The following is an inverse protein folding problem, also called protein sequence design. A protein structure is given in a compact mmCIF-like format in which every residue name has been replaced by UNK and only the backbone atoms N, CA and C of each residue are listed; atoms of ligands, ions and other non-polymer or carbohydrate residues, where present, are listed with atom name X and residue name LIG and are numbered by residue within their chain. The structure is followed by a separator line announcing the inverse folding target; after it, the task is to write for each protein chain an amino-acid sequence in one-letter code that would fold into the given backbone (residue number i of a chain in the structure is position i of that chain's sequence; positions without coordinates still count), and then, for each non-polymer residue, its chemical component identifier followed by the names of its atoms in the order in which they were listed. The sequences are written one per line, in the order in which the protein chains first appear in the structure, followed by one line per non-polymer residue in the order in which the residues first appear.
data_IF_219273337671
#
_entry.id   IF_219273337671
#
_cell.length_a   1.000
_cell.length_b   1.000
_cell.length_c   1.000
_cell.angle_alpha   90.00
_cell.angle_beta   90.00
_cell.angle_gamma   90.00
#
_symmetry.space_group_name_H-M   'P 1'
#
loop_
_entity.id
_entity.type
_entity.pdbx_description
1 polymer ?
#
# COMPACT_ATOMS: atom_id res chain seq x y z
N UNK A 1 9.34 -2.25 -27.60
CA UNK A 1 9.35 -3.02 -26.35
C UNK A 1 10.20 -2.48 -24.80
N UNK A 2 9.99 -1.40 -24.28
CA UNK A 2 10.03 -0.86 -23.05
C UNK A 2 8.93 -0.25 -22.76
N UNK A 3 8.31 0.85 -23.98
CA UNK A 3 7.43 1.76 -23.51
C UNK A 3 5.98 1.53 -23.36
N UNK A 4 5.84 -0.71 -24.36
CA UNK A 4 4.24 -1.45 -24.06
C UNK A 4 4.44 -1.65 -22.57
N UNK A 5 5.30 -1.72 -22.08
CA UNK A 5 5.80 -2.82 -20.52
C UNK A 5 5.28 -0.88 -19.32
N UNK A 6 6.00 -0.26 -19.65
CA UNK A 6 5.65 1.49 -19.21
C UNK A 6 3.96 1.89 -18.90
N UNK A 7 3.32 1.22 -20.34
CA UNK A 7 2.43 2.06 -20.77
C UNK A 7 0.96 0.70 -20.37
N UNK A 8 2.05 -0.56 -20.11
CA UNK A 8 1.05 -1.80 -19.30
C UNK A 8 1.14 -1.82 -17.72
N UNK A 9 2.34 -1.06 -17.30
CA UNK A 9 2.50 -0.82 -15.41
C UNK A 9 1.63 0.42 -15.00
N UNK A 10 1.37 1.35 -16.37
CA UNK A 10 0.01 2.26 -16.03
C UNK A 10 -1.36 1.62 -16.09
N UNK A 11 -1.18 0.64 -15.01
CA UNK A 11 -2.38 -0.40 -14.76
C UNK A 11 -3.77 0.87 -14.47
N UNK A 12 -4.56 1.27 -15.89
CA UNK A 12 -5.40 2.56 -15.83
C UNK A 12 -6.22 1.77 -15.04
N UNK A 13 -6.81 0.28 -14.70
CA UNK A 13 -7.36 0.00 -14.05
C UNK A 13 -7.20 0.22 -12.37
N UNK A 14 -6.01 0.03 -11.87
CA UNK A 14 -5.82 0.31 -10.42
C UNK A 14 -5.84 1.76 -10.55
N UNK A 15 -5.27 2.56 -11.31
CA UNK A 15 -5.74 4.15 -11.08
C UNK A 15 -6.79 4.16 -10.61
N UNK A 16 -7.88 3.98 -11.74
CA UNK A 16 -9.33 4.23 -11.56
C UNK A 16 -10.02 3.49 -10.21
N UNK A 17 -9.37 2.38 -9.71
CA UNK A 17 -10.24 1.80 -8.37
C UNK A 17 -9.32 2.39 -7.02
N UNK A 18 -8.34 3.13 -7.17
CA UNK A 18 -7.56 3.52 -6.21
C UNK A 18 -8.22 4.96 -6.07
N UNK A 19 -8.52 5.41 -7.29
CA UNK A 19 -9.41 7.04 -7.62
C UNK A 19 -10.97 7.08 -6.82
N UNK A 20 -11.91 5.59 -7.24
CA UNK A 20 -12.87 4.77 -6.65
C UNK A 20 -13.08 5.47 -5.42
N UNK A 21 -11.61 4.03 -5.08
CA UNK A 21 -11.54 4.25 -3.39
C UNK A 21 -11.62 5.47 -2.70
N UNK A 22 -10.45 6.18 -3.39
CA UNK A 22 -10.38 7.54 -2.66
C UNK A 22 -11.43 8.20 -2.21
N UNK A 23 -12.18 8.55 -3.34
CA UNK A 23 -13.22 9.30 -3.66
C UNK A 23 -14.31 8.98 -2.53
N UNK A 24 -14.64 7.40 -2.68
CA UNK A 24 -15.76 6.89 -1.76
C UNK A 24 -15.18 7.15 -0.25
N UNK A 25 -14.13 7.38 -0.03
CA UNK A 25 -13.80 7.22 1.62
C UNK A 25 -14.01 9.19 1.81
N UNK A 26 -13.42 9.50 0.86
CA UNK A 26 -13.29 11.18 0.84
C UNK A 26 -14.59 11.61 1.21
N UNK A 27 -15.74 11.14 0.54
CA UNK A 27 -17.42 11.12 0.67
C UNK A 27 -17.70 11.18 2.08
N UNK A 28 -17.68 9.74 2.61
CA UNK A 28 -17.90 9.17 3.69
C UNK A 28 -17.29 9.71 4.65
N UNK A 29 -16.11 10.36 4.89
CA UNK A 29 -15.07 11.04 6.06
C UNK A 29 -15.15 12.75 5.50
N UNK A 30 -16.46 12.93 4.95
CA UNK A 30 -16.32 14.51 4.32
C UNK A 30 -16.36 15.87 5.42
N UNK A 31 -14.90 16.17 5.37
CA UNK A 31 -14.97 17.41 6.64
C UNK A 31 -15.12 17.02 8.20
N UNK A 32 -14.66 15.75 8.56
CA UNK A 32 -14.60 15.42 9.80
C UNK A 32 -14.19 16.75 10.58
N UNK A 33 -14.88 17.41 11.58
CA UNK A 33 -14.48 18.14 12.35
C UNK A 33 -13.75 17.52 14.34
N UNK A 34 -12.64 18.13 14.15
CA UNK A 34 -12.38 17.62 16.00
C UNK A 34 -12.93 17.97 16.77
N UNK A 35 -14.23 18.74 16.87
CA UNK A 35 -15.10 19.22 18.17
C UNK A 35 -15.31 18.22 19.20
N UNK A 36 -16.03 17.16 18.61
CA UNK A 36 -16.45 15.89 19.33
C UNK A 36 -15.59 14.90 19.81
N UNK A 37 -15.43 13.85 20.83
CA UNK A 37 -14.86 12.92 20.99
C UNK A 37 -15.08 11.96 19.71
N UNK A 38 -16.50 11.92 19.09
CA UNK A 38 -17.36 10.85 18.31
C UNK A 38 -16.42 11.32 17.22
N UNK A 39 -15.85 12.46 16.34
CA UNK A 39 -15.45 13.12 15.20
C UNK A 39 -13.93 12.61 15.23
N UNK A 40 -13.64 12.63 16.39
CA UNK A 40 -11.84 12.38 16.50
C UNK A 40 -12.02 10.80 16.62
N UNK A 41 -12.75 9.88 16.90
CA UNK A 41 -12.72 8.80 16.59
C UNK A 41 -12.27 8.06 15.27
N UNK A 42 -13.47 8.87 14.71
CA UNK A 42 -13.58 8.90 12.80
C UNK A 42 -12.61 9.03 12.13
N UNK A 43 -11.69 9.94 12.21
CA UNK A 43 -10.29 10.44 12.07
C UNK A 43 -9.47 9.72 12.39
N UNK A 44 -9.59 9.07 13.31
CA UNK A 44 -8.28 7.68 13.67
C UNK A 44 -8.22 6.71 12.52
N UNK A 45 -10.31 6.21 13.11
CA UNK A 45 -10.56 5.29 11.80
C UNK A 45 -10.07 4.99 10.66
N UNK A 46 -10.06 6.53 9.52
CA UNK A 46 -9.72 6.77 8.73
C UNK A 46 -8.35 6.99 8.68
N UNK A 47 -7.24 7.16 9.08
CA UNK A 47 -6.08 6.69 9.43
C UNK A 47 -5.61 5.37 9.58
N UNK A 48 -6.53 4.88 10.12
CA UNK A 48 -5.84 2.99 10.77
C UNK A 48 -6.62 2.41 9.44
N UNK A 49 -7.99 2.78 8.45
CA UNK A 49 -8.14 2.12 7.61
C UNK A 49 -6.98 2.54 6.12
N UNK A 50 -6.44 3.68 5.84
CA UNK A 50 -5.54 3.96 5.23
C UNK A 50 -4.66 3.24 4.97
N UNK A 51 -3.56 3.26 5.85
CA UNK A 51 -2.80 2.12 6.66
C UNK A 51 -2.76 0.62 6.64
N UNK A 52 -4.07 0.14 6.47
CA UNK A 52 -4.30 -1.53 6.46
C UNK A 52 -4.98 -1.77 4.86
N UNK A 53 -5.50 -0.48 4.16
CA UNK A 53 -5.45 -0.89 2.48
C UNK A 53 -4.07 -0.22 1.43
N UNK A 54 -3.73 0.07 2.06
CA UNK A 54 -1.99 0.42 1.42
C UNK A 54 -0.92 -1.05 1.88
N UNK A 55 -1.24 -1.64 3.10
CA UNK A 55 -0.58 -2.54 3.59
C UNK A 55 -1.24 -3.29 3.13
N UNK A 56 -2.29 -4.09 2.98
CA UNK A 56 -3.26 -5.09 1.81
C UNK A 56 -2.71 -5.61 0.76
N UNK A 57 -2.79 -4.03 0.10
CA UNK A 57 -2.35 -3.97 -1.60
C UNK A 57 -0.77 -4.13 -1.88
N UNK A 58 -0.24 -4.50 -0.71
CA UNK A 58 1.33 -4.06 -1.39
C UNK A 58 1.63 -5.14 -1.12
N UNK A 59 1.29 -6.15 0.29
CA UNK A 59 1.66 -7.56 0.43
C UNK A 59 0.85 -8.42 -0.46
N UNK A 60 -0.50 -8.35 -0.90
CA UNK A 60 -1.23 -8.89 -1.89
C UNK A 60 -0.36 -8.87 -3.08
N UNK A 61 0.30 -7.81 -3.87
CA UNK A 61 0.58 -7.06 -4.66
C UNK A 61 2.05 -8.17 -5.07
N UNK A 62 3.16 -7.90 -3.70
CA UNK A 62 4.04 -9.18 -3.30
C UNK A 62 4.36 -10.32 -3.72
N UNK A 63 3.13 -10.70 -3.46
CA UNK A 63 2.94 -12.26 -3.11
C UNK A 63 2.65 -12.51 -4.57
N UNK A 64 1.75 -11.87 -5.30
CA UNK A 64 1.35 -12.51 -6.49
C UNK A 64 2.72 -12.54 -7.82
N UNK A 65 3.27 -11.41 -7.80
CA UNK A 65 4.32 -10.75 -8.67
C UNK A 65 5.81 -11.59 -8.41
N UNK A 66 5.95 -12.07 -7.36
CA UNK A 66 7.08 -12.60 -6.68
C UNK A 66 7.62 -13.62 -7.84
N UNK A 67 6.03 -14.34 -7.75
CA UNK A 67 6.51 -15.98 -8.13
C UNK A 67 6.92 -15.98 -10.14
N UNK A 68 6.75 -14.60 -10.67
CA UNK A 68 6.47 -14.85 -11.93
C UNK A 68 7.84 -13.88 -11.98
N UNK A 69 8.05 -13.14 -11.40
CA UNK A 69 9.81 -12.84 -11.45
C UNK A 69 10.66 -13.30 -11.54
N UNK A 70 10.96 -14.46 -9.76
CA UNK A 70 11.55 -15.60 -10.15
C UNK A 70 11.48 -16.65 -11.20
N UNK A 71 10.90 -16.76 -12.25
CA UNK A 71 11.10 -17.58 -13.14
C UNK A 71 11.90 -16.66 -14.25
N UNK A 72 11.52 -15.24 -14.44
CA UNK A 72 12.21 -14.37 -16.20
C UNK A 72 13.34 -14.22 -15.49
N UNK A 73 13.60 -14.70 -13.76
CA UNK A 73 15.45 -14.02 -13.20
C UNK A 73 16.15 -15.74 -13.78
N UNK A 74 15.71 -16.48 -13.92
CA UNK A 74 16.16 -17.98 -13.96
C UNK A 74 16.27 -17.75 -15.64
N UNK A 75 15.37 -17.57 -16.08
CA UNK A 75 15.16 -17.66 -17.65
C UNK A 75 16.58 -16.46 -18.18
N UNK A 76 16.49 -15.38 -17.64
CA UNK A 76 17.50 -14.43 -18.24
C UNK A 76 18.92 -14.60 -17.99
N UNK A 77 19.21 -15.38 -16.39
CA UNK A 77 20.24 -15.69 -16.25
C UNK A 77 21.08 -16.75 -17.24
N UNK A 78 20.49 -17.49 -18.00
CA UNK A 78 20.81 -18.59 -18.71
C UNK A 78 21.10 -17.74 -19.89
N UNK A 79 20.24 -16.79 -20.73
CA UNK A 79 20.23 -16.25 -21.99
C UNK A 79 21.40 -14.99 -22.07
N UNK A 80 22.36 -14.99 -21.00
CA UNK A 80 23.45 -13.69 -21.29
C UNK A 80 23.64 -12.44 -22.30
N UNK A 81 22.27 -12.55 -22.27
CA UNK A 81 22.11 -11.76 -23.63
C UNK A 81 22.30 -10.32 -23.74
N UNK A 82 22.33 -9.64 -22.58
CA UNK A 82 22.55 -8.00 -21.72
C UNK A 82 22.97 -8.05 -20.38
N UNK A 83 23.22 -6.77 -20.14
CA UNK A 83 23.80 -6.82 -18.37
C UNK A 83 22.73 -6.80 -17.66
N UNK A 84 22.50 -7.55 -16.60
CA UNK A 84 21.19 -7.99 -16.64
C UNK A 84 21.21 -6.82 -14.91
N UNK A 85 22.56 -6.09 -14.82
CA UNK A 85 21.79 -5.14 -13.97
C UNK A 85 21.63 -4.00 -14.81
N UNK A 86 21.18 -3.58 -15.91
CA UNK A 86 21.38 -2.04 -16.46
C UNK A 86 19.78 -2.57 -16.37
N UNK A 87 19.31 -3.63 -17.46
CA UNK A 87 17.29 -3.54 -17.49
C UNK A 87 17.06 -3.88 -16.13
N UNK A 88 17.79 -4.87 -15.07
CA UNK A 88 16.77 -4.81 -13.90
C UNK A 88 16.72 -3.09 -12.99
N UNK A 89 17.90 -2.59 -13.13
CA UNK A 89 18.31 -1.09 -12.43
C UNK A 89 16.71 -0.37 -13.46
N UNK A 90 16.51 -0.26 -14.74
CA UNK A 90 15.92 0.44 -14.80
C UNK A 90 14.42 -0.03 -14.81
N UNK A 91 13.77 -1.27 -15.07
CA UNK A 91 12.28 -2.09 -14.42
C UNK A 91 12.31 -1.83 -12.92
N UNK A 92 13.21 -1.68 -12.15
CA UNK A 92 12.76 -1.70 -10.44
C UNK A 92 12.59 -0.05 -10.11
N UNK A 93 13.42 1.06 -10.92
CA UNK A 93 12.90 2.02 -11.01
C UNK A 93 11.63 2.57 -11.58
N UNK A 94 11.45 2.22 -12.65
CA UNK A 94 9.92 2.41 -13.03
C UNK A 94 8.66 1.47 -12.21
N UNK A 95 9.09 0.17 -11.49
CA UNK A 95 8.03 0.03 -10.64
C UNK A 95 7.77 0.47 -9.28
N UNK A 96 9.12 0.94 -8.96
CA UNK A 96 9.16 2.09 -7.46
C UNK A 96 8.68 3.42 -7.72
N UNK A 97 8.70 3.48 -8.74
CA UNK A 97 7.53 5.18 -9.39
C UNK A 97 6.56 4.86 -9.27
N UNK A 98 6.18 4.12 -9.74
CA UNK A 98 4.57 3.44 -10.00
C UNK A 98 4.30 3.77 -8.60
N UNK A 99 4.33 2.55 -7.56
CA UNK A 99 4.56 2.69 -6.23
C UNK A 99 4.87 3.68 -5.11
N UNK A 100 5.40 4.80 -5.77
CA UNK A 100 5.34 5.66 -5.34
C UNK A 100 3.96 6.95 -5.70
N UNK A 101 3.67 7.33 -6.82
CA UNK A 101 3.10 7.95 -7.89
C UNK A 101 1.84 6.94 -7.14
N UNK A 102 1.44 6.18 -6.74
CA UNK A 102 -0.16 5.68 -6.41
C UNK A 102 -0.85 6.24 -5.38
N UNK A 103 -0.05 5.96 -3.86
CA UNK A 103 0.00 6.13 -2.96
C UNK A 103 -0.13 8.13 -2.77
N UNK A 104 0.71 8.32 -3.57
CA UNK A 104 0.48 10.31 -3.44
C UNK A 104 -0.66 10.57 -3.71
N UNK A 105 -1.13 10.10 -5.17
CA UNK A 105 -2.18 10.32 -5.86
C UNK A 105 -3.85 10.05 -4.61
N UNK A 106 -3.76 9.42 -4.49
CA UNK A 106 -4.66 8.71 -3.13
C UNK A 106 -4.66 9.74 -1.84
N UNK A 107 -3.48 9.52 -1.54
CA UNK A 107 -3.37 10.84 -0.36
C UNK A 107 -4.15 12.11 -0.88
N UNK A 108 -3.35 12.83 -1.82
CA UNK A 108 -3.98 13.87 -1.69
C UNK A 108 -5.05 14.12 -2.00
N UNK A 109 -5.88 13.35 -2.55
CA UNK A 109 -7.32 13.52 -2.23
C UNK A 109 -8.37 12.97 -1.49
N UNK A 110 -7.50 12.13 -0.40
CA UNK A 110 -8.22 11.47 0.51
C UNK A 110 -8.05 12.33 2.08
N UNK A 111 -6.90 13.45 1.68
CA UNK A 111 -6.12 14.12 2.72
C UNK A 111 -7.35 15.66 3.23
N UNK A 112 -7.24 16.24 1.51
CA UNK A 112 -8.12 17.45 1.65
C UNK A 112 -9.78 17.66 1.63
N UNK A 113 -9.83 16.24 1.22
CA UNK A 113 -11.61 15.88 1.18
C UNK A 113 -11.97 15.04 2.88
N UNK A 114 -11.31 14.59 3.48
CA UNK A 114 -11.42 14.30 4.94
C UNK A 114 -11.05 15.69 6.01
N UNK A 115 -10.49 16.33 5.49
CA UNK A 115 -10.68 18.01 5.88
C UNK A 115 -9.42 17.70 7.49
N UNK A 116 -8.19 16.81 6.74
CA UNK A 116 -7.06 16.97 7.78
C UNK A 116 -6.21 18.21 7.71
N UNK A 117 -5.73 18.13 8.71
CA UNK A 117 -4.95 19.66 9.25
C UNK A 117 -3.67 20.32 7.94
N UNK A 118 -4.29 21.41 7.95
CA UNK A 118 -3.94 22.21 6.60
C UNK A 118 -2.48 22.63 6.78
N UNK A 119 -1.64 22.13 7.53
CA UNK A 119 0.22 21.97 7.50
C UNK A 119 0.95 21.23 6.93
N UNK A 120 1.53 21.94 5.47
CA UNK A 120 2.21 21.28 5.01
C UNK A 120 3.58 20.39 5.37
N UNK A 121 4.34 20.35 6.56
CA UNK A 121 4.60 19.30 7.52
C UNK A 121 3.82 17.88 7.95
N UNK A 122 2.34 18.19 8.17
CA UNK A 122 1.93 17.00 8.47
C UNK A 122 1.57 16.42 7.59
N UNK A 123 1.23 16.64 6.01
CA UNK A 123 0.44 16.68 5.10
C UNK A 123 1.58 15.17 4.25
N UNK A 124 2.80 15.96 4.32
CA UNK A 124 4.69 15.19 4.35
C UNK A 124 4.99 14.18 4.91
N UNK A 125 4.83 14.41 6.25
CA UNK A 125 4.88 13.28 7.28
C UNK A 125 4.07 12.25 7.02
N UNK A 126 2.36 12.48 6.78
CA UNK A 126 1.81 11.45 6.77
C UNK A 126 1.75 10.67 5.21
N UNK A 127 2.30 11.49 4.66
CA UNK A 127 2.25 11.09 3.15
C UNK A 127 4.00 10.09 3.54
N UNK A 128 4.89 10.15 3.76
CA UNK A 128 6.35 9.71 4.37
C UNK A 128 5.53 8.40 4.96
N UNK A 129 4.84 8.45 5.84
CA UNK A 129 4.68 7.45 6.71
C UNK A 129 4.19 6.12 5.81
N UNK A 130 2.97 6.16 5.14
CA UNK A 130 2.03 5.62 4.19
C UNK A 130 3.50 4.65 2.97
N UNK A 131 3.99 5.99 2.49
CA UNK A 131 5.32 5.44 1.52
C UNK A 131 6.19 4.30 2.30
N UNK A 132 6.88 4.79 3.84
CA UNK A 132 7.12 3.64 4.21
C UNK A 132 6.52 1.95 4.60
N UNK A 133 5.08 2.33 5.10
CA UNK A 133 4.49 1.14 4.99
C UNK A 133 4.27 0.66 3.93
N UNK A 134 4.29 1.27 2.73
CA UNK A 134 4.21 0.66 1.32
C UNK A 134 5.12 -0.51 1.17
N UNK A 135 6.62 0.23 1.56
CA UNK A 135 7.63 -0.57 0.89
C UNK A 135 8.05 -1.61 2.06
N UNK A 136 7.78 -1.65 3.44
CA UNK A 136 7.76 -2.58 3.79
C UNK A 136 6.91 -3.50 3.65
N UNK A 137 5.85 -3.08 3.33
CA UNK A 137 4.67 -4.12 3.31
C UNK A 137 5.32 -4.78 2.18
N UNK A 138 5.56 -4.17 1.13
CA UNK A 138 6.28 -4.90 -0.06
C UNK A 138 6.95 -6.02 -0.01
N UNK A 139 8.06 -6.12 0.48
CA UNK A 139 9.07 -6.32 1.20
C UNK A 139 9.05 -7.48 1.91
N UNK A 140 8.04 -7.27 2.54
CA UNK A 140 7.38 -8.25 3.97
C UNK A 140 6.86 -9.71 2.69
N UNK A 141 5.88 -8.82 1.91
CA UNK A 141 5.25 -10.06 1.16
C UNK A 141 5.83 -10.26 -0.19
N UNK A 142 6.96 -9.87 -0.46
CA UNK A 142 8.19 -10.72 -1.07
C UNK A 142 8.39 -12.05 -0.54
N UNK A 143 9.08 -11.84 1.07
CA UNK A 143 9.90 -12.90 1.55
C UNK A 143 8.61 -13.45 1.79
N UNK A 144 7.21 -13.42 2.07
CA UNK A 144 6.27 -14.56 2.44
C UNK A 144 6.03 -15.35 1.17
N UNK A 145 6.27 -14.62 -0.20
CA UNK A 145 5.97 -15.53 -1.74
C UNK A 145 7.33 -16.02 -1.86
N UNK A 146 8.51 -15.87 -1.41
CA UNK A 146 9.54 -16.57 -1.75
C UNK A 146 9.66 -17.79 -0.47
N UNK A 147 9.23 -17.44 0.63
CA UNK A 147 9.61 -18.59 1.65
C UNK A 147 7.62 -20.11 1.31
N UNK A 148 7.32 -19.43 0.77
CA UNK A 148 5.82 -20.21 -0.07
C UNK A 148 5.90 -20.97 -1.47
N UNK A 149 6.21 -21.91 -1.56
CA UNK A 149 6.36 -22.45 -3.19
C UNK A 149 4.74 -22.74 -3.60
N UNK A 150 3.88 -22.47 -3.14
CA UNK A 150 2.48 -22.51 -3.61
C UNK A 150 1.41 -21.13 -3.09
N UNK A 151 1.47 -20.42 -4.44
CA UNK A 151 0.71 -19.11 -4.77
C UNK A 151 -0.64 -18.58 -3.51
N UNK A 152 -1.24 -20.07 -3.70
CA UNK A 152 -2.83 -20.20 -2.50
C UNK A 152 -2.41 -20.21 -1.41
N UNK A 153 -1.31 -20.75 -0.89
CA UNK A 153 -0.90 -20.91 0.51
C UNK A 153 -0.77 -19.84 0.86
N UNK A 154 0.37 -19.28 -0.09
CA UNK A 154 1.20 -17.44 0.45
C UNK A 154 -0.14 -16.19 0.93
N UNK A 155 -0.95 -16.65 -0.01
CA UNK A 155 -1.94 -15.63 -0.27
C UNK A 155 -3.14 -15.86 1.17
N UNK A 156 -3.29 -17.16 1.80
CA UNK A 156 -3.88 -17.60 2.94
C UNK A 156 -2.74 -17.04 3.98
N UNK A 157 -1.59 -17.07 4.24
CA UNK A 157 -0.93 -17.43 5.19
C UNK A 157 -0.41 -15.37 5.66
N UNK A 158 -0.81 -14.46 4.16
CA UNK A 158 -0.82 -13.33 3.89
C UNK A 158 -2.02 -12.78 4.65
N UNK A 159 -2.84 -12.99 4.29
CA UNK A 159 -4.57 -12.58 4.91
C UNK A 159 -4.75 -12.83 6.43
N UNK A 160 -4.24 -14.22 6.96
CA UNK A 160 -3.82 -14.12 8.53
C UNK A 160 -3.22 -13.47 9.36
N UNK A 161 -1.84 -12.67 8.58
CA UNK A 161 -0.89 -12.00 9.21
C UNK A 161 -1.77 -10.72 9.20
N UNK A 162 -1.99 -10.47 7.95
CA UNK A 162 -3.08 -9.18 8.10
C UNK A 162 -4.55 -9.21 8.97
N UNK A 163 -4.74 -9.86 9.26
CA UNK A 163 -5.77 -10.16 10.36
C UNK A 163 -5.19 -10.19 11.67
N UNK A 164 -4.25 -10.65 12.17
CA UNK A 164 -3.79 -10.57 13.45
C UNK A 164 -2.94 -8.93 13.11
N UNK A 165 -2.62 -8.29 12.14
CA UNK A 165 -2.12 -6.88 12.43
C UNK A 165 -3.32 -6.13 12.49
N UNK A 166 -4.57 -6.74 12.20
CA UNK A 166 -5.59 -5.63 11.86
C UNK A 166 -6.07 -5.70 13.07
N UNK A 167 -6.47 -7.02 14.11
CA UNK A 167 -6.73 -6.77 15.63
C UNK A 167 -6.20 -5.79 16.86
N UNK A 168 -4.34 -6.08 16.28
CA UNK A 168 -3.48 -5.54 17.40
C UNK A 168 -3.05 -4.48 17.02
N UNK A 169 -3.36 -3.90 15.95
CA UNK A 169 -3.58 -2.65 15.78
C UNK A 169 -4.06 -1.54 16.46
N UNK A 170 -4.23 -1.74 17.57
CA UNK A 170 -4.84 -0.43 18.29
C UNK A 170 -6.14 0.25 18.48
N UNK A 171 -6.78 0.13 17.10
CA UNK A 171 -8.54 0.50 16.94
C UNK A 171 -9.24 -0.23 17.35
N UNK A 172 -9.58 -1.90 17.10
CA UNK A 172 -10.21 -2.79 17.38
C UNK A 172 -9.79 -3.18 18.86
N UNK A 173 -8.57 -3.14 19.52
CA UNK A 173 -8.17 -3.80 20.47
C UNK A 173 -7.79 -2.56 21.58
N UNK A 174 -8.50 -1.49 22.43
CA UNK A 174 -8.37 -0.72 23.08
C UNK A 174 -8.08 -1.25 24.16
N UNK A 175 -6.87 -1.79 24.93
CA UNK A 175 -6.72 -2.31 26.74
C UNK A 175 -6.95 -0.91 27.27
N UNK A 176 -8.64 -1.56 28.11
CA UNK A 176 -8.89 -0.37 29.20
C UNK A 176 -8.25 -0.04 30.08
N UNK A 177 -7.95 1.56 29.68
CA UNK A 177 -7.93 2.56 31.07
C UNK A 177 -9.02 3.34 31.10
N UNK A 178 -9.70 2.84 31.93
CA UNK A 178 -10.95 3.88 31.87
C UNK A 178 -10.33 5.35 31.91
N UNK A 179 -11.08 5.98 31.00
CA UNK A 179 -11.35 7.17 31.06
C UNK A 179 -12.20 7.97 32.38
N UNK A 180 -11.24 8.26 33.35
CA UNK A 180 -11.76 9.57 34.53
C UNK A 180 -12.03 10.50 33.87
N UNK A 181 -13.19 10.78 33.03
CA UNK A 181 -14.17 12.23 33.50
C UNK A 181 -15.28 12.11 33.12
#
# INVERSE_FOLDING_TARGET
SFKARCMEYFDILRLVQALGIALLLGLLWWKSSINTEAELRDQVGLMFYICIFWTSTCIFGAVYVFPFEKVYLRKERKADMYRLSVYYASSTLCDMMAHVMYPTIFMLIVYFMAGFKNTAACFFLTLFVILLIAITSQGAGELFGAAVMSIQRAGMVASLILMLFLLTGGYYVQDGKPHCT
#
